data_IF_195882895596
#
_entry.id   IF_195882895596
#
_cell.length_a   1.000
_cell.length_b   1.000
_cell.length_c   1.000
_cell.angle_alpha   90.00
_cell.angle_beta   90.00
_cell.angle_gamma   90.00
#
_symmetry.space_group_name_H-M   'P 1'
#
loop_
_entity.id
_entity.type
_entity.pdbx_description
1 polymer ?
#
# COMPACT_ATOMS: atom_id res chain seq x y z
N UNK A 1 7.24 15.02 2.58
CA UNK A 1 6.96 14.02 2.57
C UNK A 1 7.18 13.07 3.49
N UNK A 2 6.40 11.33 3.53
CA UNK A 2 6.11 11.10 4.77
C UNK A 2 6.28 9.92 4.23
N UNK A 3 7.38 8.73 4.62
CA UNK A 3 7.60 7.33 4.18
C UNK A 3 6.79 6.45 5.30
N UNK A 4 6.24 5.44 5.12
CA UNK A 4 6.37 4.55 6.16
C UNK A 4 6.44 2.86 5.38
N UNK A 5 7.64 2.57 6.57
CA UNK A 5 7.60 1.21 5.62
C UNK A 5 7.23 -0.17 6.68
N UNK A 6 6.31 -1.10 5.72
CA UNK A 6 5.76 -1.99 6.71
C UNK A 6 5.81 -3.36 5.52
N UNK A 7 6.91 -3.41 4.92
CA UNK A 7 7.58 -4.08 4.41
C UNK A 7 7.65 -5.58 5.06
N UNK A 8 7.62 -6.85 4.46
CA UNK A 8 8.38 -8.13 5.28
C UNK A 8 7.67 -8.16 6.57
N UNK A 9 6.31 -7.89 7.03
CA UNK A 9 5.95 -8.13 8.46
C UNK A 9 4.81 -9.42 8.05
N UNK A 10 4.73 -9.70 7.34
CA UNK A 10 3.57 -11.04 7.05
C UNK A 10 2.45 -10.30 7.52
N UNK A 11 2.08 -9.72 6.76
CA UNK A 11 0.42 -8.71 6.84
C UNK A 11 -0.11 -9.12 6.00
N UNK A 12 -1.57 -9.80 6.06
CA UNK A 12 -2.48 -10.20 5.81
C UNK A 12 -3.39 -9.13 4.88
N UNK A 13 -3.41 -8.13 5.71
CA UNK A 13 -4.34 -6.88 5.52
C UNK A 13 -3.59 -5.72 5.81
N UNK A 14 -4.07 -4.79 4.85
CA UNK A 14 -3.59 -3.50 4.93
C UNK A 14 -4.02 -2.47 6.26
N UNK A 15 -3.11 -2.37 7.42
CA UNK A 15 -3.93 -1.76 8.59
C UNK A 15 -4.28 -0.20 8.27
N UNK A 16 -4.84 0.70 9.38
CA UNK A 16 -5.13 1.74 9.20
C UNK A 16 -4.01 2.49 9.16
N UNK A 17 -4.00 3.56 8.35
CA UNK A 17 -2.91 4.67 7.89
C UNK A 17 -3.05 5.75 8.16
N UNK A 18 -2.01 6.35 8.77
CA UNK A 18 -2.25 7.88 9.05
C UNK A 18 -2.19 8.67 7.92
N UNK A 19 -3.02 9.43 8.29
CA UNK A 19 -3.58 10.22 6.89
C UNK A 19 -2.39 11.48 6.73
N UNK A 20 -1.07 11.43 7.07
CA UNK A 20 -0.24 12.34 6.90
C UNK A 20 1.15 11.57 5.79
N UNK A 21 0.89 9.91 5.88
CA UNK A 21 1.60 9.40 4.92
C UNK A 21 1.27 9.65 3.29
N UNK A 22 2.79 9.47 2.51
CA UNK A 22 2.62 10.26 1.02
C UNK A 22 3.19 9.12 0.43
N UNK A 23 4.43 7.72 1.34
CA UNK A 23 4.95 7.17 0.30
C UNK A 23 4.27 5.89 1.69
N UNK A 24 4.32 4.32 1.30
CA UNK A 24 4.07 3.61 1.62
C UNK A 24 4.76 2.43 1.19
N UNK A 25 5.30 1.61 2.05
CA UNK A 25 5.87 0.63 1.48
C UNK A 25 5.27 -0.62 2.24
N UNK A 26 4.47 -1.61 1.63
CA UNK A 26 3.74 -2.80 1.70
C UNK A 26 4.32 -4.32 0.85
N UNK A 27 5.42 -4.11 0.16
CA UNK A 27 6.05 -4.90 -0.09
C UNK A 27 6.60 -6.28 0.65
N UNK A 28 6.65 -7.44 -0.13
CA UNK A 28 6.86 -8.85 0.45
C UNK A 28 6.10 -8.71 1.79
N UNK A 29 4.88 -9.05 1.74
CA UNK A 29 3.62 -9.30 2.62
C UNK A 29 2.66 -10.06 2.31
N UNK A 30 1.59 -10.70 2.41
CA UNK A 30 0.40 -11.77 1.84
C UNK A 30 -0.46 -10.91 1.97
N UNK A 31 -0.78 -9.61 1.32
CA UNK A 31 -1.85 -8.83 1.32
C UNK A 31 -2.59 -8.94 0.02
N UNK A 32 -3.68 -9.33 -0.07
CA UNK A 32 -4.80 -9.68 -0.80
C UNK A 32 -6.12 -8.83 -1.53
N UNK A 33 -5.92 -8.07 -0.39
CA UNK A 33 -7.04 -6.52 -0.71
C UNK A 33 -6.49 -4.96 -0.97
N UNK A 34 -6.50 -4.55 -1.53
CA UNK A 34 -6.30 -3.10 -1.77
C UNK A 34 -7.38 -2.36 -0.60
N UNK A 35 -7.01 -1.69 0.64
CA UNK A 35 -8.28 -1.13 1.75
C UNK A 35 -7.29 -0.22 2.25
N UNK A 36 -7.92 0.64 3.21
CA UNK A 36 -7.50 1.44 4.26
C UNK A 36 -6.40 2.28 3.84
N UNK A 37 -6.22 2.99 2.72
CA UNK A 37 -5.36 3.64 2.20
C UNK A 37 -5.41 5.45 2.59
N UNK A 38 -4.64 6.02 2.89
CA UNK A 38 -4.54 7.12 3.45
C UNK A 38 -5.26 8.26 1.70
N UNK A 39 -5.57 9.36 1.77
CA UNK A 39 -6.60 10.39 0.89
C UNK A 39 -5.06 11.00 0.39
N UNK A 40 -4.26 11.26 0.49
CA UNK A 40 -2.70 11.87 0.58
C UNK A 40 -1.63 11.15 -0.10
N UNK A 41 -2.22 9.34 0.12
CA UNK A 41 -0.62 8.80 -0.45
C UNK A 41 -0.75 9.28 -1.77
N UNK A 42 0.96 9.07 -2.56
CA UNK A 42 1.25 9.51 -3.63
C UNK A 42 2.23 8.10 -4.20
N UNK A 43 2.75 7.37 -3.74
CA UNK A 43 3.35 6.56 -3.80
C UNK A 43 3.15 5.42 -3.12
N UNK A 44 3.02 4.45 -3.62
CA UNK A 44 2.54 2.60 -2.56
C UNK A 44 3.18 1.52 -3.11
N UNK A 45 3.97 0.87 -2.95
CA UNK A 45 4.24 -0.88 -3.39
C UNK A 45 3.88 -1.19 -2.49
N UNK A 46 3.09 -2.37 -3.70
CA UNK A 46 2.37 -3.86 -3.32
C UNK A 46 3.45 -4.86 -3.93
N UNK A 47 4.37 -4.51 -3.94
CA UNK A 47 5.40 -5.62 -4.90
C UNK A 47 5.53 -7.20 -3.65
N UNK A 48 5.20 -8.53 -4.24
CA UNK A 48 5.43 -9.24 -3.89
C UNK A 48 4.27 -9.41 -2.65
N UNK A 49 2.95 -9.18 -3.26
CA UNK A 49 1.70 -9.93 -2.66
C UNK A 49 0.93 -10.73 -3.08
N UNK A 50 -0.22 -10.95 -2.64
CA UNK A 50 -1.27 -11.86 -3.37
C UNK A 50 -2.55 -11.18 -3.62
N UNK A 51 -2.38 -9.33 -4.16
CA UNK A 51 -3.36 -8.68 -4.61
C UNK A 51 -4.58 -9.43 -5.83
N UNK A 52 -5.59 -9.52 -5.39
CA UNK A 52 -6.52 -10.09 -6.88
C UNK A 52 -7.24 -8.94 -7.42
N UNK A 53 -7.32 -7.62 -7.28
CA UNK A 53 -7.94 -6.34 -7.62
C UNK A 53 -7.59 -5.24 -7.58
N UNK A 54 -7.55 -4.40 -8.47
CA UNK A 54 -6.88 -3.32 -8.47
C UNK A 54 -8.04 -2.72 -8.54
N UNK A 55 -8.43 -1.98 -6.93
CA UNK A 55 -9.41 -1.07 -6.83
C UNK A 55 -9.29 -0.04 -5.42
N UNK A 56 -9.85 0.84 -4.89
CA UNK A 56 -10.02 1.36 -3.87
C UNK A 56 -8.52 2.13 -4.13
N UNK A 57 -7.98 3.02 -5.19
CA UNK A 57 -6.92 3.68 -5.17
C UNK A 57 -7.04 4.67 -4.56
N UNK A 58 -6.52 5.84 -3.97
CA UNK A 58 -6.66 7.52 -3.90
C UNK A 58 -6.86 8.08 -4.93
N UNK A 59 -7.26 8.94 -5.50
CA UNK A 59 -7.12 9.60 -6.27
C UNK A 59 -5.48 10.70 -6.73
N UNK A 60 -4.96 10.48 -5.21
CA UNK A 60 -3.44 11.57 -5.57
C UNK A 60 -2.64 10.76 -5.45
N UNK A 61 -2.66 9.12 -5.96
CA UNK A 61 -1.82 8.28 -6.02
C UNK A 61 -1.30 8.41 -7.32
N UNK A 62 0.25 8.96 -7.21
CA UNK A 62 0.82 8.73 -8.67
C UNK A 62 1.67 7.54 -9.16
N UNK A 63 2.28 6.93 -8.16
CA UNK A 63 3.28 5.67 -8.75
C UNK A 63 2.53 4.38 -7.57
N UNK A 64 2.43 3.31 -8.51
CA UNK A 64 1.80 1.62 -7.86
C UNK A 64 2.98 0.54 -8.05
N UNK A 65 3.12 0.25 -7.42
CA UNK A 65 4.51 -0.95 -7.91
C UNK A 65 3.30 -2.37 -7.21
N UNK A 66 3.30 -2.67 -8.19
CA UNK A 66 2.59 -4.11 -8.21
C UNK A 66 3.23 -5.49 -8.53
N UNK A 67 4.18 -5.39 -9.01
CA UNK A 67 5.47 -6.74 -9.81
C UNK A 67 5.14 -7.82 -8.92
N UNK A 68 5.23 -8.90 -9.27
CA UNK A 68 4.46 -10.06 -8.73
C UNK A 68 3.72 -9.77 -7.22
#
# INVERSE_FOLDING_TARGET
>A
MVLLDLSNKKLTKIPVISSNITELNLGDNQITKIENLPENLQHLNLENNRITKIENLPSSLQTLWLGN
#
